data_IF_493582770587
#
_entry.id   IF_493582770587
#
_cell.length_a   1.000
_cell.length_b   1.000
_cell.length_c   1.000
_cell.angle_alpha   90.00
_cell.angle_beta   90.00
_cell.angle_gamma   90.00
#
_symmetry.space_group_name_H-M   'P 1'
#
loop_
_entity.id
_entity.type
_entity.pdbx_description
1 polymer ?
#
# COMPACT_ATOMS: atom_id res chain seq x y z
N UNK A 1 7.92 -11.09 -12.01
CA UNK A 1 7.21 -9.08 -12.60
C UNK A 1 6.33 -8.91 -11.36
N UNK A 2 5.73 -7.63 -11.58
CA UNK A 2 5.03 -6.34 -10.83
C UNK A 2 4.30 -7.51 -9.91
N UNK A 3 3.17 -8.37 -10.28
CA UNK A 3 3.04 -8.84 -8.91
C UNK A 3 3.84 -10.17 -8.11
N UNK A 4 4.99 -10.24 -8.25
CA UNK A 4 5.78 -10.59 -7.29
C UNK A 4 6.24 -9.90 -5.94
N UNK A 5 6.44 -9.11 -6.62
CA UNK A 5 7.04 -7.58 -5.54
C UNK A 5 6.02 -7.16 -4.59
N UNK A 6 4.75 -7.40 -4.69
CA UNK A 6 3.12 -7.13 -4.18
C UNK A 6 3.41 -8.57 -3.64
N UNK A 7 3.54 -9.26 -3.75
CA UNK A 7 3.35 -11.16 -2.93
C UNK A 7 3.98 -10.89 -2.03
N UNK A 8 5.94 -10.85 -2.21
CA UNK A 8 6.81 -10.97 -0.79
C UNK A 8 6.71 -9.96 0.09
N UNK A 9 6.08 -8.66 -0.18
CA UNK A 9 5.46 -7.48 0.89
C UNK A 9 4.13 -8.24 1.37
N UNK A 10 3.32 -9.25 1.21
CA UNK A 10 2.26 -9.59 2.19
C UNK A 10 3.32 -10.60 3.10
N UNK A 11 3.97 -11.49 2.10
CA UNK A 11 4.22 -12.60 2.95
C UNK A 11 5.59 -11.84 4.14
N UNK A 12 6.51 -11.25 4.21
CA UNK A 12 7.43 -10.45 5.36
C UNK A 12 6.19 -9.84 6.03
N UNK A 13 5.11 -9.42 5.70
CA UNK A 13 4.34 -8.35 6.75
C UNK A 13 3.67 -9.29 7.58
N UNK A 14 3.45 -10.74 7.27
CA UNK A 14 2.91 -12.01 7.96
C UNK A 14 3.96 -12.81 8.05
N UNK A 15 5.58 -12.48 8.51
CA UNK A 15 6.27 -13.90 8.63
C UNK A 15 6.26 -14.88 7.70
N UNK A 16 5.97 -14.75 6.76
CA UNK A 16 6.09 -15.88 5.07
C UNK A 16 4.67 -16.83 5.94
N UNK A 17 3.74 -16.54 6.56
CA UNK A 17 2.53 -16.91 6.61
C UNK A 17 1.50 -16.91 5.02
N UNK A 18 1.78 -18.16 4.39
CA UNK A 18 1.01 -17.89 3.10
C UNK A 18 -0.42 -17.67 3.07
N UNK A 19 -1.40 -18.15 4.28
CA UNK A 19 -2.71 -18.40 4.62
C UNK A 19 -2.94 -16.89 4.78
N UNK A 20 -2.35 -16.13 6.20
CA UNK A 20 -2.56 -14.96 6.92
C UNK A 20 -2.41 -13.92 5.13
N UNK A 21 -0.90 -14.41 4.42
CA UNK A 21 -0.21 -13.56 3.67
C UNK A 21 -1.96 -13.13 1.73
N UNK A 22 -1.50 -14.48 1.53
CA UNK A 22 -3.25 -14.42 0.93
C UNK A 22 -4.39 -13.84 0.83
N UNK A 23 -5.13 -14.13 2.48
CA UNK A 23 -6.33 -13.61 2.74
C UNK A 23 -5.96 -11.89 2.68
N UNK A 24 -4.97 -11.49 3.38
CA UNK A 24 -4.24 -9.88 3.09
C UNK A 24 -4.63 -9.71 1.63
N UNK A 25 -3.61 -10.12 1.02
CA UNK A 25 -3.61 -9.89 -0.67
C UNK A 25 -5.15 -9.91 -1.49
N UNK A 26 -6.14 -10.68 -1.02
CA UNK A 26 -7.47 -10.61 -1.64
C UNK A 26 -7.94 -10.06 -1.43
N UNK A 27 -8.17 -9.05 0.34
CA UNK A 27 -8.59 -8.08 0.91
C UNK A 27 -7.90 -6.55 -0.06
N UNK A 28 -6.61 -6.77 -0.22
CA UNK A 28 -5.83 -5.49 -0.68
C UNK A 28 -6.53 -5.49 -2.27
N UNK A 29 -6.41 -6.38 -2.80
CA UNK A 29 -7.17 -6.13 -4.03
C UNK A 29 -8.44 -5.58 -4.16
N UNK A 30 -9.33 -6.57 -2.98
CA UNK A 30 -11.06 -5.37 -3.22
C UNK A 30 -10.84 -4.33 -3.06
N UNK A 31 -10.08 -3.57 -2.14
CA UNK A 31 -10.15 -2.30 -1.96
C UNK A 31 -9.41 -1.60 -2.96
N UNK A 32 -8.35 -1.88 -3.26
CA UNK A 32 -7.95 -1.25 -5.07
C UNK A 32 -9.04 -1.29 -5.66
N UNK A 33 -9.50 -2.14 -6.30
CA UNK A 33 -10.50 -2.21 -7.33
C UNK A 33 -11.71 -1.03 -6.93
N UNK A 34 -11.90 -0.82 -5.85
CA UNK A 34 -13.09 0.26 -5.35
C UNK A 34 -12.32 1.79 -5.54
N UNK A 35 -11.49 1.67 -5.15
CA UNK A 35 -10.42 2.87 -5.04
C UNK A 35 -9.82 3.09 -6.14
N UNK A 36 -9.23 2.90 -6.79
CA UNK A 36 -8.61 2.93 -7.94
C UNK A 36 -9.03 1.90 -9.77
N UNK A 37 -10.46 2.04 -9.96
CA UNK A 37 -10.80 1.30 -11.23
C UNK A 37 -10.05 1.14 -12.03
N UNK A 38 -9.49 2.28 -12.73
CA UNK A 38 -8.63 2.35 -13.73
C UNK A 38 -6.94 1.65 -13.22
N UNK A 39 -6.97 0.97 -11.93
CA UNK A 39 -5.83 0.60 -11.40
C UNK A 39 -4.89 1.78 -11.28
N UNK A 40 -4.82 3.01 -10.88
CA UNK A 40 -4.23 4.06 -10.79
C UNK A 40 -5.38 5.10 -10.37
N UNK A 41 -4.96 5.85 -9.11
CA UNK A 41 -5.92 7.47 -8.71
C UNK A 41 -5.07 7.89 -9.52
N UNK A 42 -5.52 8.93 -10.62
CA UNK A 42 -5.00 10.44 -11.22
C UNK A 42 -4.67 11.76 -10.16
N UNK A 43 -3.25 11.90 -10.28
CA UNK A 43 -2.94 13.09 -9.22
C UNK A 43 -3.76 13.84 -9.21
N UNK A 44 -4.59 14.72 -9.95
CA UNK A 44 -5.91 15.48 -10.14
C UNK A 44 -6.70 15.50 -9.35
N UNK A 45 -7.18 14.22 -9.28
CA UNK A 45 -8.42 13.63 -8.75
C UNK A 45 -8.18 13.50 -7.07
N UNK A 46 -6.77 14.11 -6.78
CA UNK A 46 -5.99 13.97 -5.22
C UNK A 46 -5.33 15.13 -5.10
N UNK A 47 -5.42 16.35 -5.93
CA UNK A 47 -4.80 17.84 -5.45
C UNK A 47 -4.88 18.23 -4.23
N UNK A 48 -6.37 18.09 -4.11
CA UNK A 48 -6.15 18.91 -2.89
C UNK A 48 -5.95 18.18 -1.12
N UNK A 49 -5.82 16.57 -1.64
CA UNK A 49 -4.96 15.45 -0.19
C UNK A 49 -3.70 16.43 -0.24
N UNK A 50 -3.20 15.92 -1.28
CA UNK A 50 -2.05 16.19 -1.62
C UNK A 50 -1.29 17.77 -1.10
N UNK A 51 -2.09 18.81 -1.46
CA UNK A 51 -1.94 20.46 -1.65
C UNK A 51 -1.73 20.47 0.21
N UNK A 52 -2.78 19.77 0.84
CA UNK A 52 -2.90 19.89 1.76
C UNK A 52 -2.23 19.25 3.21
N UNK A 53 -1.09 18.50 2.46
CA UNK A 53 0.03 18.09 3.22
C UNK A 53 -0.03 17.38 4.52
N UNK A 54 -1.05 16.69 4.52
CA UNK A 54 -1.89 15.97 5.91
C UNK A 54 -0.51 14.92 6.33
N UNK A 55 -0.47 14.37 5.64
CA UNK A 55 0.80 12.80 5.54
C UNK A 55 1.95 13.36 5.11
N UNK A 56 2.79 13.48 6.27
CA UNK A 56 3.96 14.08 5.90
C UNK A 56 5.00 12.67 6.09
N UNK A 57 5.77 12.23 4.83
CA UNK A 57 6.73 11.34 5.50
C UNK A 57 7.75 11.61 5.92
N UNK A 58 7.67 12.12 7.11
CA UNK A 58 8.97 12.41 7.95
C UNK A 58 10.36 11.73 8.26
N UNK A 59 10.44 10.80 7.15
CA UNK A 59 11.45 9.94 7.25
C UNK A 59 11.28 8.49 8.33
N UNK A 60 12.34 7.68 8.17
CA UNK A 60 12.66 6.47 8.59
C UNK A 60 12.46 6.43 10.57
N UNK A 61 12.17 5.92 11.02
CA UNK A 61 11.97 6.15 12.73
C UNK A 61 13.59 4.67 12.62
N UNK A 62 14.32 4.64 14.16
CA UNK A 62 15.03 3.62 14.01
C UNK A 62 14.85 2.22 14.14
N UNK A 63 13.42 1.91 14.02
CA UNK A 63 13.05 0.38 13.37
C UNK A 63 12.60 0.39 11.80
N UNK A 64 13.61 1.75 10.81
CA UNK A 64 13.03 1.39 9.82
C UNK A 64 11.57 1.45 9.46
N UNK A 65 10.66 2.14 10.06
CA UNK A 65 9.33 2.05 9.31
C UNK A 65 9.05 3.50 9.11
N UNK A 66 8.92 3.69 8.26
CA UNK A 66 8.57 4.70 7.68
C UNK A 66 7.55 5.57 8.68
N UNK A 67 7.61 7.01 8.87
CA UNK A 67 6.84 7.75 10.21
C UNK A 67 5.85 8.51 8.99
N UNK A 68 4.93 8.85 9.27
CA UNK A 68 3.86 9.42 8.19
C UNK A 68 2.76 10.66 9.15
#
# INVERSE_FOLDING_TARGET
GEADGKLMMFLVARSMDTEKAAEMYLQWKRWRAEIAPRGFVPDDEVVDELNARKSFLQGVNKAGHATV
#
